data_IF_929564829816
#
_entry.id   IF_929564829816
#
_cell.length_a   1.000
_cell.length_b   1.000
_cell.length_c   1.000
_cell.angle_alpha   90.00
_cell.angle_beta   90.00
_cell.angle_gamma   90.00
#
_symmetry.space_group_name_H-M   'P 1'
#
loop_
_entity.id
_entity.type
_entity.pdbx_description
1 polymer ?
#
# COMPACT_ATOMS: atom_id res chain seq x y z
N UNK A 1 11.73 1.00 -10.41
CA UNK A 1 10.32 0.60 -10.09
C UNK A 1 9.27 1.51 -10.87
N UNK A 2 8.37 0.55 -11.94
CA UNK A 2 7.42 1.32 -12.59
C UNK A 2 5.94 0.89 -12.11
N UNK A 3 4.98 1.70 -11.66
CA UNK A 3 3.40 1.51 -11.00
C UNK A 3 2.85 1.88 -12.54
N UNK A 4 1.91 1.03 -12.64
CA UNK A 4 0.77 1.66 -13.86
C UNK A 4 -0.58 1.51 -12.54
N UNK A 5 -1.27 2.74 -13.16
CA UNK A 5 -2.87 2.76 -12.22
C UNK A 5 -3.39 2.39 -13.54
N UNK A 6 -4.49 1.77 -13.88
CA UNK A 6 -6.14 1.40 -14.39
C UNK A 6 -6.63 2.46 -13.83
N UNK A 7 -7.60 3.12 -14.13
CA UNK A 7 -8.82 3.62 -14.07
C UNK A 7 -9.99 3.42 -14.87
N UNK A 8 -10.97 2.98 -14.59
CA UNK A 8 -12.26 2.86 -15.58
C UNK A 8 -12.47 1.17 -15.40
N UNK A 9 -13.31 1.03 -15.90
CA UNK A 9 -13.91 -0.08 -15.62
C UNK A 9 -14.29 -0.80 -17.58
N UNK A 10 -13.52 -1.33 -18.47
CA UNK A 10 -13.82 -2.30 -19.42
C UNK A 10 -15.66 -1.97 -19.57
N UNK A 11 -16.06 -1.49 -21.04
CA UNK A 11 -17.68 -1.56 -21.28
C UNK A 11 -17.67 -2.75 -22.51
N UNK A 12 -18.91 -3.34 -21.85
CA UNK A 12 -19.18 -4.69 -22.49
C UNK A 12 -20.33 -4.21 -23.80
N UNK A 13 -20.40 -3.33 -24.16
CA UNK A 13 -20.81 -2.71 -25.43
C UNK A 13 -19.92 -2.25 -25.94
N UNK A 14 -19.85 -2.69 -27.38
CA UNK A 14 -18.66 -2.07 -28.43
C UNK A 14 -18.86 -0.76 -28.99
N UNK A 15 -20.15 -0.78 -28.71
CA UNK A 15 -20.44 1.02 -29.41
C UNK A 15 -20.06 2.10 -28.46
N UNK A 16 -20.10 1.73 -27.03
CA UNK A 16 -19.54 2.95 -25.82
C UNK A 16 -18.19 3.02 -25.78
N UNK A 17 -17.51 4.08 -25.88
CA UNK A 17 -16.42 4.46 -25.73
C UNK A 17 -15.49 3.71 -24.21
N UNK A 18 -14.97 2.93 -24.44
CA UNK A 18 -14.45 2.78 -23.02
C UNK A 18 -13.88 3.75 -22.24
N UNK A 19 -13.87 3.70 -20.94
CA UNK A 19 -13.37 4.62 -19.95
C UNK A 19 -12.39 4.22 -19.51
N UNK A 20 -11.21 2.94 -19.76
CA UNK A 20 -10.36 2.31 -19.61
C UNK A 20 -9.33 3.76 -19.71
N UNK A 21 -8.34 4.29 -18.47
CA UNK A 21 -7.03 4.51 -18.81
C UNK A 21 -5.94 4.16 -18.02
N UNK A 22 -5.04 3.83 -19.06
CA UNK A 22 -3.64 3.01 -18.30
C UNK A 22 -2.69 3.95 -17.75
N UNK A 23 -2.73 5.17 -17.12
CA UNK A 23 -1.32 5.93 -16.54
C UNK A 23 -0.54 5.58 -15.70
N UNK A 24 0.82 6.14 -16.47
CA UNK A 24 1.83 6.15 -15.57
C UNK A 24 2.69 7.25 -15.02
N UNK A 25 3.29 7.31 -14.18
CA UNK A 25 4.32 8.73 -13.59
C UNK A 25 5.51 8.19 -12.89
N UNK A 26 6.41 8.25 -13.87
CA UNK A 26 7.57 8.08 -13.30
C UNK A 26 8.34 9.32 -12.46
N UNK A 27 7.38 10.69 -12.36
CA UNK A 27 8.02 11.47 -11.00
C UNK A 27 7.57 10.59 -9.94
N UNK A 28 5.88 10.53 -9.85
CA UNK A 28 5.35 10.08 -9.11
C UNK A 28 6.12 9.17 -8.18
N UNK A 29 6.13 8.02 -9.21
CA UNK A 29 6.81 6.97 -8.88
C UNK A 29 8.46 6.55 -8.01
N UNK A 30 8.94 7.63 -8.70
CA UNK A 30 10.47 7.82 -8.06
C UNK A 30 9.90 8.56 -6.86
N UNK A 31 9.22 9.31 -6.20
CA UNK A 31 8.53 9.92 -4.64
C UNK A 31 8.52 8.95 -3.70
N UNK A 32 7.98 7.52 -4.04
CA UNK A 32 7.85 6.70 -3.68
C UNK A 32 9.23 6.15 -3.30
N UNK A 33 9.90 6.24 -1.72
CA UNK A 33 11.14 5.79 -1.45
C UNK A 33 11.20 4.36 -0.93
N UNK A 34 10.62 3.67 -1.66
CA UNK A 34 10.11 1.97 -1.76
C UNK A 34 11.18 0.93 -3.29
N UNK A 35 11.94 -0.07 -3.02
CA UNK A 35 11.86 -0.87 -3.76
C UNK A 35 11.07 -1.65 -4.52
N UNK A 36 10.08 -2.18 -4.03
CA UNK A 36 9.56 -2.78 -4.52
C UNK A 36 7.84 -2.48 -4.05
N UNK A 37 7.02 -3.37 -4.10
CA UNK A 37 5.29 -2.98 -3.80
C UNK A 37 4.98 -4.70 -3.48
N UNK A 38 4.52 -5.03 -2.43
CA UNK A 38 3.48 -6.13 -2.13
C UNK A 38 2.46 -6.16 -1.77
N UNK A 39 2.09 -5.49 -1.29
CA UNK A 39 0.33 -5.08 -0.60
C UNK A 39 0.17 -3.79 -1.18
N UNK A 40 -1.46 -3.49 -1.02
CA UNK A 40 -1.97 -2.23 -1.53
C UNK A 40 -3.38 -2.27 -0.22
N UNK A 41 -3.91 -1.53 0.40
CA UNK A 41 -4.99 -1.44 1.40
C UNK A 41 -5.62 -0.08 1.11
N UNK A 42 -6.51 0.26 0.78
CA UNK A 42 -7.67 1.43 0.76
C UNK A 42 -8.33 1.64 2.06
N UNK A 43 -8.23 2.56 2.80
CA UNK A 43 -8.77 3.33 4.25
C UNK A 43 -10.34 3.45 4.01
N UNK A 44 -11.26 3.11 4.01
CA UNK A 44 -12.33 3.83 3.20
C UNK A 44 -12.50 5.01 4.11
N UNK A 45 -12.36 4.94 5.25
CA UNK A 45 -12.43 6.32 6.17
C UNK A 45 -11.85 7.05 5.70
N UNK A 46 -10.74 7.29 5.41
CA UNK A 46 -9.89 8.35 5.09
C UNK A 46 -9.30 8.62 3.53
N UNK A 47 -9.98 7.44 2.98
CA UNK A 47 -9.84 7.61 1.22
C UNK A 47 -8.45 7.49 1.18
N UNK A 48 -7.91 7.04 1.80
CA UNK A 48 -6.02 7.19 1.76
C UNK A 48 -6.00 5.66 1.18
N UNK A 49 -4.81 5.60 0.59
CA UNK A 49 -4.17 4.16 0.25
C UNK A 49 -2.29 3.66 0.91
N UNK A 50 -3.10 2.88 1.43
CA UNK A 50 -1.57 2.27 2.40
C UNK A 50 -1.05 0.87 1.53
N UNK A 51 0.20 1.49 1.04
CA UNK A 51 1.10 0.93 0.27
C UNK A 51 2.12 -0.20 0.95
N UNK A 52 2.04 -1.66 1.00
CA UNK A 52 3.63 -2.18 2.00
C UNK A 52 4.65 -2.59 0.60
N UNK A 53 6.01 -2.28 1.04
CA UNK A 53 7.46 -3.14 0.20
C UNK A 53 7.75 -3.34 1.50
N UNK A 54 8.14 -4.51 0.92
CA UNK A 54 9.10 -5.69 1.33
C UNK A 54 10.14 -5.47 1.96
N UNK A 55 10.75 -5.53 0.77
CA UNK A 55 12.64 -4.88 0.17
C UNK A 55 12.86 -3.68 0.60
N UNK A 56 11.82 -2.89 1.10
CA UNK A 56 12.31 -1.77 1.83
C UNK A 56 11.75 -1.67 3.34
N UNK A 57 10.70 -2.58 4.00
CA UNK A 57 10.39 -3.11 5.57
C UNK A 57 9.43 -1.48 5.52
N UNK A 58 8.81 -1.31 5.00
CA UNK A 58 7.93 0.08 4.84
C UNK A 58 6.70 0.00 4.52
N UNK A 59 5.84 0.72 5.69
CA UNK A 59 4.32 1.01 5.02
C UNK A 59 4.24 2.59 4.58
N UNK A 60 4.14 2.92 3.15
CA UNK A 60 3.39 4.04 3.09
C UNK A 60 1.95 4.27 3.06
N UNK A 61 1.53 5.54 3.52
CA UNK A 61 0.62 6.15 3.44
C UNK A 61 0.53 7.19 1.96
N UNK A 62 -0.31 6.85 1.20
CA UNK A 62 -0.44 8.03 0.24
C UNK A 62 -2.38 8.54 0.35
N UNK A 63 -2.28 10.12 0.11
CA UNK A 63 -3.21 10.44 -0.32
C UNK A 63 -4.35 10.23 -2.07
N UNK A 64 -5.20 10.88 -1.89
CA UNK A 64 -6.31 10.91 -2.90
C UNK A 64 -5.55 10.71 -4.24
N UNK A 65 -4.31 11.89 -4.29
CA UNK A 65 -3.81 12.39 -5.80
C UNK A 65 -2.15 11.28 -5.66
N UNK A 66 -2.03 10.42 -4.62
CA UNK A 66 -1.20 9.19 -5.27
C UNK A 66 0.62 10.22 -4.43
N UNK A 67 -0.12 10.83 -3.58
CA UNK A 67 1.06 12.03 -2.85
C UNK A 67 1.17 10.82 -1.50
N UNK A 68 2.88 10.10 -0.95
CA UNK A 68 2.97 10.09 0.33
C UNK A 68 3.41 11.34 1.46
N UNK A 69 2.04 10.78 2.02
CA UNK A 69 2.13 11.78 3.39
C UNK A 69 2.24 10.77 4.57
N UNK A 70 2.32 9.71 4.92
CA UNK A 70 2.85 9.50 5.91
C UNK A 70 3.78 7.86 5.36
N UNK A 71 4.50 7.83 6.67
CA UNK A 71 5.13 6.04 6.38
C UNK A 71 5.27 5.82 8.20
N UNK A 72 5.67 4.22 8.24
CA UNK A 72 5.49 3.09 9.02
C UNK A 72 6.84 2.43 9.14
N UNK A 73 8.07 2.45 9.72
CA UNK A 73 9.11 1.43 9.50
C UNK A 73 8.66 0.05 10.13
N UNK A 74 8.82 -1.13 9.52
CA UNK A 74 8.79 -2.81 10.03
C UNK A 74 10.18 -3.02 10.33
N UNK A 75 10.69 -2.14 11.07
CA UNK A 75 12.17 -2.91 11.12
C UNK A 75 12.10 -2.76 12.97
N UNK A 76 13.20 -3.56 13.40
CA UNK A 76 13.23 -3.35 15.00
C UNK A 76 13.28 -2.18 15.50
N UNK A 77 12.66 -2.01 16.93
CA UNK A 77 12.24 -1.02 17.91
C UNK A 77 11.13 0.05 16.97
N UNK A 78 10.54 0.14 16.25
CA UNK A 78 9.53 0.73 15.04
C UNK A 78 8.56 -0.03 15.54
N UNK A 79 7.40 0.76 16.03
CA UNK A 79 5.93 0.32 15.65
C UNK A 79 5.83 -0.77 17.09
N UNK A 80 7.03 -0.44 18.08
CA UNK A 80 6.81 -1.86 18.78
C UNK A 80 7.41 -3.35 19.01
N UNK A 81 8.03 -2.98 17.21
CA UNK A 81 8.70 -4.11 16.98
C UNK A 81 10.19 -4.68 17.54
N UNK A 82 9.81 -5.91 18.68
CA UNK A 82 10.86 -6.15 18.82
C UNK A 82 12.49 -7.08 18.29
N UNK A 83 11.86 -7.07 16.81
CA UNK A 83 12.68 -7.75 15.52
C UNK A 83 11.84 -7.33 14.27
N UNK A 84 12.78 -7.34 13.06
CA UNK A 84 12.34 -6.93 11.96
C UNK A 84 11.53 -7.51 11.70
N UNK A 85 9.95 -7.34 10.87
CA UNK A 85 9.16 -7.94 9.80
C UNK A 85 10.37 -8.55 8.95
N UNK A 86 10.47 -9.96 9.12
CA UNK A 86 11.13 -10.57 7.62
C UNK A 86 10.58 -10.42 5.96
N UNK A 87 9.47 -10.85 5.80
CA UNK A 87 9.69 -10.80 4.38
C UNK A 87 7.32 -10.55 4.61
N UNK A 88 6.87 -8.60 4.13
CA UNK A 88 5.93 -8.37 4.48
C UNK A 88 4.88 -8.48 3.08
N UNK A 89 4.01 -9.50 3.01
CA UNK A 89 3.27 -9.61 2.11
C UNK A 89 1.86 -9.55 2.12
N UNK A 90 0.90 -9.01 3.03
CA UNK A 90 -0.40 -8.57 3.37
C UNK A 90 -0.51 -8.22 4.41
N UNK A 91 -1.89 -7.13 3.40
CA UNK A 91 -1.99 -5.75 5.00
C UNK A 91 -3.19 -6.04 5.18
N UNK A 92 -4.15 -5.64 5.92
CA UNK A 92 -5.83 -5.37 5.63
C UNK A 92 -5.59 -4.17 6.85
N UNK A 93 -6.79 -3.50 7.31
CA UNK A 93 -7.30 -2.40 7.94
C UNK A 93 -8.64 -2.18 8.76
N UNK A 94 -9.14 -2.62 10.09
CA UNK A 94 -10.45 -2.85 10.69
C UNK A 94 -11.09 -0.77 10.33
N UNK A 95 -12.25 -0.31 10.47
CA UNK A 95 -12.49 0.74 10.95
C UNK A 95 -12.42 1.28 11.69
N UNK A 96 -11.70 0.77 13.02
CA UNK A 96 -11.07 1.39 14.05
C UNK A 96 -9.50 1.89 13.96
N UNK A 97 -9.42 1.13 12.62
CA UNK A 97 -7.90 1.10 12.53
C UNK A 97 -6.77 0.35 13.12
N UNK A 98 -7.02 -0.49 13.41
CA UNK A 98 -5.97 -1.64 13.52
C UNK A 98 -5.83 -2.02 12.18
N UNK A 99 -4.55 -2.17 12.13
CA UNK A 99 -3.60 -2.35 10.96
C UNK A 99 -3.29 -4.15 11.48
N UNK A 100 -3.22 -4.86 10.39
CA UNK A 100 -3.18 -6.57 10.12
C UNK A 100 -2.40 -6.41 9.31
N UNK A 101 -1.06 -7.34 9.93
CA UNK A 101 -0.01 -7.78 8.36
C UNK A 101 0.81 -9.15 8.32
N UNK A 102 0.40 -9.70 7.57
CA UNK A 102 1.13 -10.86 7.87
C UNK A 102 2.03 -11.06 7.07
N UNK A 103 3.14 -11.92 7.40
CA UNK A 103 4.62 -11.93 6.67
C UNK A 103 5.35 -13.38 6.80
N UNK A 104 5.62 -13.59 5.79
CA UNK A 104 6.89 -15.12 5.47
C UNK A 104 7.65 -15.26 6.23
N UNK A 105 7.55 -17.19 7.00
CA UNK A 105 6.52 -17.70 6.41
C UNK A 105 5.23 -18.20 7.10
N UNK A 106 5.40 -17.57 8.37
CA UNK A 106 3.62 -17.89 8.60
C UNK A 106 3.60 -16.57 9.88
N UNK A 107 3.86 -15.66 10.12
CA UNK A 107 3.94 -15.14 11.27
C UNK A 107 2.65 -14.01 10.64
N UNK A 108 2.27 -13.35 12.38
CA UNK A 108 0.82 -12.36 11.72
C UNK A 108 1.35 -11.20 13.14
N UNK A 109 1.14 -10.26 12.45
CA UNK A 109 0.88 -9.18 13.84
C UNK A 109 -0.20 -8.11 13.13
N UNK A 110 -0.36 -7.52 14.84
CA UNK A 110 -1.47 -6.27 15.25
C UNK A 110 -1.30 -5.30 15.37
N UNK A 111 -0.73 -4.13 14.89
CA UNK A 111 -0.91 -3.08 15.36
C UNK A 111 -2.01 -2.07 15.62
N UNK A 112 -2.16 -1.66 17.11
CA UNK A 112 -3.09 -1.07 17.36
C UNK A 112 -2.67 0.85 17.74
N UNK A 113 -4.12 1.49 17.51
CA UNK A 113 -3.21 3.14 17.69
C UNK A 113 -3.40 2.90 19.28
N UNK A 114 -2.49 3.43 20.29
CA UNK A 114 -2.43 4.10 21.66
C UNK A 114 -3.63 4.45 22.22
#
# INVERSE_FOLDING_TARGET
MQIIEVRGFPSTNSEAPGNLQVISNSKRDGRLSVRDLSSLQFDETSGHLLALSDESKRILELDTSGHPIGSGSLAKGAMGLSKDVPQAEGMAMDAEGTLYLVSEPNLFYVFRKP
#
